data_IF_827133002210
#
_entry.id   IF_827133002210
#
_cell.length_a   1.000
_cell.length_b   1.000
_cell.length_c   1.000
_cell.angle_alpha   90.00
_cell.angle_beta   90.00
_cell.angle_gamma   90.00
#
_symmetry.space_group_name_H-M   'P 1'
#
loop_
_entity.id
_entity.type
_entity.pdbx_description
1 polymer ?
#
# COMPACT_ATOMS: atom_id res chain seq x y z
N UNK A 1 -4.53 -20.21 10.93
CA UNK A 1 -4.39 -19.46 9.66
C UNK A 1 -3.15 -19.44 8.91
N UNK A 2 -3.46 -19.97 7.43
CA UNK A 2 -1.92 -20.12 6.80
C UNK A 2 -2.16 -19.30 6.09
N UNK A 3 -0.75 -18.26 5.81
CA UNK A 3 -0.37 -17.20 5.44
C UNK A 3 0.85 -17.03 4.52
N UNK A 4 0.95 -16.88 3.33
CA UNK A 4 1.71 -17.45 2.37
C UNK A 4 2.75 -15.71 2.65
N UNK A 5 3.94 -15.51 2.81
CA UNK A 5 4.66 -14.61 2.58
C UNK A 5 6.01 -14.91 1.66
N UNK A 6 6.47 -13.92 0.90
CA UNK A 6 7.67 -13.09 0.08
C UNK A 6 8.33 -12.81 0.62
N UNK A 7 9.91 -12.68 0.38
CA UNK A 7 10.79 -11.28 0.61
C UNK A 7 10.82 -9.89 0.17
N UNK A 8 10.04 -9.29 0.45
CA UNK A 8 9.40 -7.89 -0.39
C UNK A 8 9.31 -6.66 0.98
N UNK A 9 11.04 -6.44 1.43
CA UNK A 9 10.71 -5.29 2.30
C UNK A 9 10.37 -3.96 1.66
N UNK A 10 10.37 -2.86 2.63
CA UNK A 10 9.79 -3.39 3.91
C UNK A 10 8.31 -3.98 4.17
N UNK A 11 7.56 -4.24 3.46
CA UNK A 11 6.15 -4.83 3.32
C UNK A 11 6.03 -6.58 4.05
N UNK A 12 7.40 -6.69 4.06
CA UNK A 12 7.29 -8.76 4.55
C UNK A 12 8.99 -8.82 4.45
N UNK A 13 9.34 -9.41 5.45
CA UNK A 13 10.77 -9.68 5.46
C UNK A 13 10.54 -11.06 6.18
N UNK A 14 11.19 -12.08 5.34
CA UNK A 14 10.96 -13.44 5.79
C UNK A 14 12.69 -13.21 6.87
N UNK A 15 12.05 -13.72 8.09
CA UNK A 15 13.10 -14.37 8.97
C UNK A 15 12.65 -15.57 10.05
N UNK A 16 13.60 -15.75 11.01
CA UNK A 16 12.87 -16.44 12.00
C UNK A 16 11.66 -16.63 12.95
N UNK A 17 11.32 -15.04 12.79
CA UNK A 17 10.01 -13.86 13.13
C UNK A 17 9.70 -13.10 11.98
N UNK A 18 9.16 -13.59 11.40
CA UNK A 18 8.55 -12.66 10.14
C UNK A 18 7.89 -11.33 10.15
N UNK A 19 8.51 -10.24 9.99
CA UNK A 19 7.92 -8.93 10.05
C UNK A 19 7.78 -7.86 9.12
N UNK A 20 6.94 -7.18 9.22
CA UNK A 20 6.73 -6.11 7.61
C UNK A 20 5.71 -5.37 7.83
N UNK A 21 5.32 -4.35 7.05
CA UNK A 21 3.95 -3.92 7.13
C UNK A 21 2.35 -4.73 7.09
N UNK A 22 2.65 -5.51 5.72
CA UNK A 22 1.41 -6.58 6.19
C UNK A 22 1.56 -7.53 6.99
N UNK A 23 2.60 -7.73 7.77
CA UNK A 23 2.56 -8.97 8.74
C UNK A 23 1.85 -8.85 9.73
N UNK A 24 2.59 -6.58 9.95
CA UNK A 24 1.62 -6.17 11.04
C UNK A 24 0.27 -6.00 11.11
N UNK A 25 -0.26 -5.83 9.51
CA UNK A 25 -1.64 -5.85 9.18
C UNK A 25 -2.28 -7.62 9.67
N UNK A 26 -1.46 -8.65 8.76
CA UNK A 26 -1.93 -9.91 9.33
C UNK A 26 -2.09 -10.34 10.77
N UNK A 27 -1.18 -10.12 11.84
CA UNK A 27 -1.23 -10.20 13.10
C UNK A 27 -2.82 -9.45 13.77
N UNK A 28 -3.04 -8.68 13.04
CA UNK A 28 -4.15 -7.57 13.86
C UNK A 28 -5.43 -8.57 13.39
N UNK A 29 -5.32 -8.87 12.03
CA UNK A 29 -6.43 -9.70 11.17
C UNK A 29 -6.67 -11.34 12.06
N UNK A 30 -5.36 -11.63 12.55
CA UNK A 30 -5.97 -12.68 13.10
C UNK A 30 -6.25 -12.83 14.30
N UNK A 31 -6.09 -11.88 15.15
CA UNK A 31 -6.54 -11.55 16.56
C UNK A 31 -8.26 -10.97 16.33
N UNK A 32 -8.72 -10.29 15.37
CA UNK A 32 -10.19 -9.62 14.93
C UNK A 32 -10.40 -11.43 14.85
N UNK A 33 -10.24 -11.68 14.18
CA UNK A 33 -11.06 -13.63 13.87
C UNK A 33 -10.45 -14.37 14.76
N UNK A 34 -9.75 -14.44 16.04
CA UNK A 34 -9.23 -15.26 17.02
C UNK A 34 -8.91 -16.58 16.45
N UNK A 35 -7.58 -16.82 15.41
CA UNK A 35 -7.27 -17.57 14.80
C UNK A 35 -5.22 -17.27 15.35
N UNK A 36 -4.96 -18.41 15.51
CA UNK A 36 -3.25 -18.35 15.28
C UNK A 36 -2.60 -18.28 14.05
N UNK A 37 -1.83 -17.71 13.95
CA UNK A 37 -0.92 -17.35 12.57
C UNK A 37 0.08 -18.71 12.07
N UNK A 38 0.19 -19.17 10.94
CA UNK A 38 0.95 -19.83 10.30
C UNK A 38 1.80 -19.53 9.09
N UNK A 39 2.88 -18.73 8.83
CA UNK A 39 3.15 -18.13 7.79
C UNK A 39 4.05 -19.36 7.28
N UNK A 40 4.03 -19.26 5.69
CA UNK A 40 4.69 -20.17 5.02
C UNK A 40 5.41 -19.55 4.05
N UNK A 41 6.38 -19.78 3.56
CA UNK A 41 7.09 -19.02 2.53
C UNK A 41 7.12 -19.58 1.09
N UNK A 42 6.84 -18.36 0.46
CA UNK A 42 6.78 -18.70 -0.80
C UNK A 42 7.83 -17.81 -1.56
N UNK A 43 8.03 -18.33 -2.81
CA UNK A 43 9.40 -18.19 -3.74
C UNK A 43 9.56 -16.56 -4.58
N UNK A 44 8.25 -16.12 -4.09
CA UNK A 44 7.94 -14.79 -4.59
C UNK A 44 5.85 -14.45 -4.92
N UNK A 45 5.75 -13.12 -4.68
CA UNK A 45 4.54 -12.82 -4.80
C UNK A 45 3.60 -13.57 -5.55
N UNK A 46 3.68 -13.93 -6.89
CA UNK A 46 3.04 -14.76 -8.05
C UNK A 46 2.94 -16.07 -7.42
N UNK A 47 4.30 -16.66 -6.86
CA UNK A 47 4.18 -17.97 -5.95
C UNK A 47 3.11 -18.07 -4.94
N UNK A 48 2.70 -17.02 -3.73
CA UNK A 48 1.69 -16.97 -3.04
C UNK A 48 0.59 -16.72 -3.88
N UNK A 49 -0.28 -15.69 -4.70
CA UNK A 49 -1.16 -16.07 -5.76
C UNK A 49 -1.20 -17.48 -5.80
N UNK A 50 -0.79 -18.15 -6.53
CA UNK A 50 -0.77 -19.39 -6.99
C UNK A 50 -1.38 -20.52 -5.92
N UNK A 51 -0.73 -20.37 -5.04
CA UNK A 51 -1.39 -20.74 -3.55
C UNK A 51 -2.17 -20.32 -2.72
N UNK A 52 -2.88 -19.54 -3.05
CA UNK A 52 -3.92 -18.19 -2.80
C UNK A 52 -5.27 -19.36 -3.05
N UNK A 53 -5.36 -19.22 -4.48
CA UNK A 53 -5.94 -19.57 -5.80
C UNK A 53 -6.41 -21.25 -5.36
N UNK A 54 -5.29 -21.74 -5.25
CA UNK A 54 -5.36 -22.99 -5.15
C UNK A 54 -5.69 -23.92 -3.59
N UNK A 55 -6.21 -23.10 -2.47
CA UNK A 55 -6.09 -23.39 -1.23
C UNK A 55 -5.14 -23.90 -0.66
N UNK A 56 -4.26 -23.72 -0.86
CA UNK A 56 -2.93 -23.97 -0.03
C UNK A 56 -2.95 -23.21 1.04
N UNK A 57 -3.02 -22.00 1.04
CA UNK A 57 -3.06 -21.01 2.35
C UNK A 57 -4.43 -20.41 2.55
N UNK A 58 -4.57 -19.74 3.38
CA UNK A 58 -5.72 -19.12 3.68
C UNK A 58 -5.97 -17.82 3.24
N UNK A 59 -4.94 -16.90 3.45
CA UNK A 59 -4.53 -15.60 3.45
C UNK A 59 -3.43 -15.21 2.28
N UNK A 60 -3.75 -14.50 1.85
CA UNK A 60 -2.78 -13.06 1.35
C UNK A 60 -3.22 -11.94 1.78
N UNK A 61 -1.66 -11.06 2.12
CA UNK A 61 -1.80 -9.75 2.10
C UNK A 61 -1.11 -8.87 0.96
N UNK A 62 -1.97 -7.79 1.05
CA UNK A 62 -0.90 -6.91 -0.26
C UNK A 62 -1.39 -6.43 -1.75
N UNK A 63 -3.01 -7.20 -1.60
CA UNK A 63 -3.58 -7.50 -3.23
C UNK A 63 -4.29 -6.03 -3.34
N UNK A 64 -4.07 -5.83 -4.63
CA UNK A 64 -5.01 -4.56 -5.21
C UNK A 64 -6.42 -5.63 -5.69
N UNK A 65 -7.49 -4.43 -5.45
CA UNK A 65 -8.86 -5.30 -5.63
C UNK A 65 -8.99 -5.33 -7.72
N UNK A 66 -9.23 -6.80 -8.08
CA UNK A 66 -8.95 -6.55 -9.39
C UNK A 66 -10.35 -7.60 -9.45
N UNK A 67 -11.26 -8.01 -10.63
CA UNK A 67 -12.29 -8.72 -10.58
C UNK A 67 -11.67 -10.07 -11.07
N UNK A 68 -10.38 -10.48 -11.20
CA UNK A 68 -10.28 -11.91 -11.74
C UNK A 68 -9.69 -12.27 -10.42
N UNK A 69 -9.29 -11.79 -9.46
CA UNK A 69 -8.85 -12.00 -7.96
C UNK A 69 -10.27 -12.32 -7.24
N UNK A 70 -11.54 -11.75 -7.37
CA UNK A 70 -12.80 -11.81 -6.99
C UNK A 70 -13.13 -13.25 -7.18
N UNK A 71 -12.84 -14.09 -8.58
CA UNK A 71 -13.16 -15.31 -8.93
C UNK A 71 -12.59 -16.21 -7.85
N UNK A 72 -12.08 -16.21 -7.25
CA UNK A 72 -11.22 -17.27 -6.41
C UNK A 72 -10.36 -16.93 -4.51
N UNK A 73 -10.56 -15.66 -4.66
CA UNK A 73 -10.73 -14.79 -3.18
C UNK A 73 -11.70 -13.99 -3.06
N UNK A 74 -12.26 -13.98 -1.74
CA UNK A 74 -12.96 -12.89 -0.95
C UNK A 74 -11.84 -11.48 -0.86
N UNK A 75 -11.98 -10.41 -0.88
CA UNK A 75 -11.16 -9.39 -0.63
C UNK A 75 -11.88 -8.09 0.38
N UNK A 76 -10.63 -8.17 1.05
CA UNK A 76 -11.18 -7.05 2.66
C UNK A 76 -10.06 -6.29 2.23
N UNK A 77 -10.86 -4.92 2.49
CA UNK A 77 -9.39 -3.55 2.23
C UNK A 77 -9.31 -4.08 3.87
N UNK A 78 -7.70 -3.57 4.14
CA UNK A 78 -7.17 -3.38 5.14
C UNK A 78 -6.06 -1.69 5.36
N UNK A 79 -5.56 -1.36 4.23
CA UNK A 79 -4.83 -0.29 4.17
C UNK A 79 -5.29 0.70 2.48
N UNK A 80 -5.40 2.00 3.46
CA UNK A 80 -4.87 3.11 2.22
C UNK A 80 -3.95 3.58 2.27
N UNK A 81 -3.20 2.96 1.18
CA UNK A 81 -1.89 4.28 1.12
C UNK A 81 -2.16 5.34 1.16
N UNK A 82 -1.34 6.25 1.81
CA UNK A 82 -1.53 7.93 1.52
C UNK A 82 -1.07 8.06 0.09
N UNK A 83 -1.92 8.38 -0.46
CA UNK A 83 -1.41 9.40 -1.79
C UNK A 83 -0.06 9.87 -2.01
N UNK A 84 0.70 9.39 -2.66
CA UNK A 84 1.97 9.45 -2.61
C UNK A 84 2.38 10.53 -4.21
N UNK A 85 2.90 11.39 -3.78
CA UNK A 85 2.99 11.89 -5.54
C UNK A 85 4.11 12.16 -5.77
N UNK A 86 4.69 11.04 -6.85
CA UNK A 86 5.67 10.77 -6.90
C UNK A 86 6.08 12.02 -7.99
N UNK A 87 6.37 13.31 -7.87
CA UNK A 87 6.97 13.82 -8.50
C UNK A 87 8.22 13.74 -9.31
N UNK A 88 8.84 13.23 -10.36
CA UNK A 88 9.88 12.81 -11.33
C UNK A 88 9.87 14.03 -11.80
N UNK A 89 11.29 14.72 -10.89
CA UNK A 89 11.40 15.86 -11.58
C UNK A 89 12.63 15.15 -12.83
N UNK A 90 12.06 15.70 -13.83
CA UNK A 90 12.47 15.77 -15.46
C UNK A 90 13.20 16.82 -15.34
N UNK A 91 14.28 16.63 -15.25
CA UNK A 91 15.78 18.07 -15.87
C UNK A 91 15.78 17.91 -17.68
N UNK A 92 14.92 18.82 -18.03
CA UNK A 92 15.26 18.85 -19.49
C UNK A 92 15.56 20.61 -19.76
N UNK A 93 16.69 21.03 -19.59
CA UNK A 93 17.25 22.21 -19.76
C UNK A 93 18.24 22.46 -21.14
N UNK A 94 17.22 22.68 -22.08
CA UNK A 94 18.24 23.79 -23.31
C UNK A 94 18.51 24.81 -22.63
N UNK A 95 19.73 24.85 -22.39
CA UNK A 95 20.20 26.11 -21.66
C UNK A 95 20.32 27.22 -23.31
N UNK A 96 20.13 28.72 -23.42
CA UNK A 96 20.60 29.40 -24.11
C UNK A 96 20.31 30.58 -23.17
N UNK A 97 21.48 31.01 -23.23
CA UNK A 97 22.07 32.77 -22.86
C UNK A 97 21.41 33.53 -22.50
N UNK A 98 20.32 34.38 -22.34
CA UNK A 98 19.88 35.50 -22.53
C UNK A 98 18.67 35.91 -21.29
N UNK A 99 18.03 36.81 -21.11
CA UNK A 99 17.52 37.03 -19.40
C UNK A 99 16.17 36.34 -19.83
N UNK A 100 16.33 35.51 -20.01
CA UNK A 100 14.95 34.46 -19.97
C UNK A 100 15.02 33.12 -19.50
N UNK A 101 15.56 33.22 -17.70
CA UNK A 101 15.85 32.01 -17.07
C UNK A 101 14.72 31.80 -16.26
N UNK A 102 13.96 30.61 -17.06
CA UNK A 102 13.23 29.64 -16.16
C UNK A 102 12.03 28.96 -16.41
N UNK A 103 11.98 28.27 -17.76
CA UNK A 103 11.11 27.73 -18.06
C UNK A 103 11.51 26.03 -17.94
N UNK A 104 11.14 25.72 -16.63
CA UNK A 104 11.06 24.35 -15.82
C UNK A 104 9.30 23.61 -16.08
N UNK A 105 9.83 22.73 -17.10
CA UNK A 105 7.98 21.76 -17.16
C UNK A 105 8.06 20.71 -16.53
N UNK A 106 7.60 21.40 -15.52
CA UNK A 106 7.09 19.90 -14.46
C UNK A 106 6.15 18.92 -15.33
N UNK A 107 6.41 17.82 -15.11
CA UNK A 107 5.47 16.67 -15.57
C UNK A 107 5.17 16.14 -14.31
N UNK A 108 3.79 16.56 -13.11
CA UNK A 108 3.54 16.09 -12.78
C UNK A 108 2.77 14.69 -12.79
N UNK A 109 2.78 13.32 -12.73
CA UNK A 109 2.12 12.63 -11.77
C UNK A 109 1.42 12.50 -10.96
N UNK A 110 0.58 11.93 -10.66
CA UNK A 110 -0.77 11.92 -9.20
C UNK A 110 0.19 11.64 -8.01
N UNK A 111 0.07 12.29 -6.80
CA UNK A 111 -0.24 12.01 -5.30
C UNK A 111 0.21 13.13 -4.26
N UNK A 112 1.02 13.18 -3.32
CA UNK A 112 1.13 14.17 -2.45
C UNK A 112 2.75 14.23 -2.17
N UNK A 113 3.24 15.77 -2.35
CA UNK A 113 4.39 16.74 -2.30
C UNK A 113 4.87 16.39 -0.79
N UNK A 114 5.92 15.64 -0.64
CA UNK A 114 6.64 16.35 1.00
C UNK A 114 7.84 17.56 0.59
N UNK A 115 6.96 18.76 0.92
CA UNK A 115 7.28 19.93 1.11
C UNK A 115 8.73 20.29 1.69
N UNK A 116 9.46 19.21 2.55
CA UNK A 116 10.34 19.44 3.44
C UNK A 116 11.60 18.50 2.35
N UNK A 117 10.91 17.97 1.52
CA UNK A 117 12.05 17.67 0.75
C UNK A 117 12.27 18.18 -0.92
N UNK A 118 11.08 19.38 -1.25
CA UNK A 118 11.77 20.67 -2.05
C UNK A 118 13.12 21.22 -1.81
N UNK A 119 13.88 21.69 -2.57
CA UNK A 119 15.19 22.43 -3.06
C UNK A 119 14.70 24.64 -2.69
N UNK A 120 15.37 24.73 -1.10
CA UNK A 120 15.12 25.30 0.22
C UNK A 120 15.52 26.73 -0.96
N UNK A 121 15.76 27.11 -2.42
CA UNK A 121 15.71 28.00 -3.22
C UNK A 121 14.22 28.67 -2.90
N UNK A 122 13.79 29.97 -2.84
CA UNK A 122 12.29 30.15 -2.31
C UNK A 122 11.57 31.03 -3.48
N UNK A 123 12.21 30.96 -4.75
CA UNK A 123 11.35 30.99 -5.74
C UNK A 123 11.37 29.93 -6.63
N UNK A 124 11.69 28.66 -6.48
CA UNK A 124 11.50 27.90 -7.06
C UNK A 124 10.13 27.02 -6.23
N UNK A 125 10.26 27.39 -4.73
CA UNK A 125 9.25 26.96 -3.92
C UNK A 125 7.92 27.66 -4.21
N UNK A 126 8.45 28.68 -4.42
CA UNK A 126 6.93 29.77 -4.62
C UNK A 126 5.91 29.03 -5.89
N UNK A 127 6.93 28.98 -7.14
CA UNK A 127 6.43 28.24 -8.25
C UNK A 127 6.10 27.24 -8.44
N UNK A 128 6.17 26.18 -7.59
CA UNK A 128 6.18 24.84 -7.14
C UNK A 128 4.22 25.13 -6.32
N UNK A 129 4.32 26.12 -5.71
CA UNK A 129 2.92 26.26 -4.74
C UNK A 129 1.81 26.58 -5.39
N UNK A 130 2.38 27.49 -6.19
CA UNK A 130 1.17 28.46 -7.36
C UNK A 130 1.14 27.20 -8.34
N UNK A 131 1.69 26.29 -8.97
CA UNK A 131 1.24 25.39 -9.90
C UNK A 131 0.40 24.09 -9.36
N UNK A 132 0.98 23.93 -7.94
CA UNK A 132 -0.11 22.97 -7.33
C UNK A 132 -1.51 23.28 -7.08
N UNK A 133 -1.72 24.92 -7.01
CA UNK A 133 -3.19 25.07 -6.56
C UNK A 133 -3.69 25.44 -7.53
N UNK A 134 -3.12 25.55 -8.61
CA UNK A 134 -3.73 25.70 -10.13
C UNK A 134 -4.31 23.74 -10.80
N UNK A 135 -3.58 22.90 -9.93
CA UNK A 135 -4.04 21.64 -10.69
C UNK A 135 -5.72 21.51 -10.56
N UNK A 136 -6.48 21.23 -11.00
CA UNK A 136 -8.19 20.35 -10.87
C UNK A 136 -7.90 19.35 -9.61
N UNK A 137 -8.61 19.38 -8.37
CA UNK A 137 -9.04 18.15 -8.17
C UNK A 137 -9.53 17.30 -9.10
N UNK A 138 -8.28 15.88 -8.96
CA UNK A 138 -8.52 14.64 -9.94
C UNK A 138 -9.80 14.37 -9.28
N UNK A 139 -10.65 13.87 -10.21
CA UNK A 139 -12.33 13.42 -9.69
C UNK A 139 -12.20 11.85 -8.86
N UNK A 140 -12.13 12.15 -7.38
CA UNK A 140 -11.27 11.41 -6.08
C UNK A 140 -12.29 9.76 -5.84
N UNK A 141 -12.88 9.58 -6.68
CA UNK A 141 -13.95 8.25 -6.48
C UNK A 141 -13.28 6.91 -7.60
N UNK A 142 -12.25 7.07 -8.33
CA UNK A 142 -11.54 6.24 -9.35
C UNK A 142 -10.28 6.00 -8.51
N UNK A 143 -9.96 6.65 -7.74
CA UNK A 143 -8.38 6.74 -7.51
C UNK A 143 -8.01 6.11 -6.20
N UNK A 144 -9.06 5.77 -5.47
CA UNK A 144 -9.22 5.03 -4.08
C UNK A 144 -9.14 4.19 -3.91
N UNK A 145 -9.38 2.55 -5.25
CA UNK A 145 -9.55 1.91 -5.40
C UNK A 145 -8.48 1.47 -5.71
N UNK A 146 -7.47 2.11 -6.40
CA UNK A 146 -6.29 1.80 -6.45
C UNK A 146 -4.96 1.54 -5.34
N UNK A 147 -5.63 2.58 -4.28
CA UNK A 147 -4.46 2.98 -3.39
C UNK A 147 -4.58 1.92 -2.28
N UNK A 148 -5.63 1.13 -2.77
CA UNK A 148 -6.56 0.50 -1.52
C UNK A 148 -5.72 -1.31 -1.55
N UNK A 149 -4.81 -1.06 -0.22
CA UNK A 149 -4.24 -2.84 0.10
C UNK A 149 -5.62 -3.90 0.42
N UNK A 150 -5.47 -4.70 0.03
CA UNK A 150 -6.57 -6.10 0.35
C UNK A 150 -5.97 -7.17 1.05
N UNK A 151 -6.61 -8.04 2.03
CA UNK A 151 -6.41 -9.25 2.32
C UNK A 151 -7.08 -10.13 1.12
N UNK A 152 -6.36 -11.05 0.59
CA UNK A 152 -7.60 -12.11 -0.13
C UNK A 152 -7.48 -13.10 0.63
N UNK A 153 -8.52 -13.76 1.39
CA UNK A 153 -9.33 -14.75 2.00
C UNK A 153 -9.31 -16.14 0.76
N UNK A 154 -8.74 -17.05 0.62
CA UNK A 154 -9.40 -18.26 -0.59
C UNK A 154 -10.66 -18.47 -0.55
N UNK A 155 -11.40 -19.04 -1.10
CA UNK A 155 -12.50 -19.30 -1.43
C UNK A 155 -12.08 -20.67 -1.07
N UNK A 156 -11.62 -21.02 -1.48
CA UNK A 156 -10.87 -22.92 -0.80
C UNK A 156 -9.94 -23.09 0.28
N UNK A 157 -10.44 -21.82 1.11
CA UNK A 157 -10.45 -21.93 2.43
C UNK A 157 -10.74 -22.92 3.64
N UNK A 158 -10.34 -23.81 5.00
CA UNK A 158 -11.07 -24.77 5.55
C UNK A 158 -11.23 -23.62 6.38
N UNK A 159 -10.99 -22.32 6.38
CA UNK A 159 -11.41 -21.69 7.28
C UNK A 159 -12.57 -21.75 8.21
N UNK A 160 -13.18 -21.51 9.71
CA UNK A 160 -14.82 -21.41 9.65
C UNK A 160 -14.80 -19.75 9.73
N UNK A 161 -15.17 -18.76 8.44
CA UNK A 161 -15.16 -17.79 8.94
C UNK A 161 -16.90 -17.89 8.87
N UNK A 162 -17.08 -17.05 9.49
CA UNK A 162 -18.78 -16.63 9.42
C UNK A 162 -19.45 -14.95 8.77
N UNK A 163 -20.45 -14.98 8.73
CA UNK A 163 -20.85 -13.58 8.10
C UNK A 163 -20.42 -12.02 9.62
N UNK A 164 -20.69 -12.41 10.59
CA UNK A 164 -20.15 -11.78 11.36
C UNK A 164 -18.47 -11.44 11.69
N UNK A 165 -17.98 -12.51 11.54
CA UNK A 165 -16.45 -12.42 11.47
C UNK A 165 -16.02 -11.09 10.07
N UNK A 166 -16.79 -11.26 9.38
CA UNK A 166 -16.53 -9.80 7.84
C UNK A 166 -16.84 -8.75 8.12
N UNK A 167 -18.19 -8.96 9.34
CA UNK A 167 -18.16 -7.06 10.07
C UNK A 167 -17.17 -6.93 10.91
N UNK A 168 -16.81 -7.80 11.38
CA UNK A 168 -15.27 -7.36 12.24
C UNK A 168 -14.42 -7.16 11.38
N UNK A 169 -13.93 -7.86 10.31
CA UNK A 169 -12.60 -6.94 9.96
C UNK A 169 -13.13 -5.98 8.96
N UNK A 170 -14.32 -5.64 8.67
CA UNK A 170 -14.98 -4.01 7.64
C UNK A 170 -14.72 -2.89 9.27
N UNK A 171 -14.83 -3.51 10.54
CA UNK A 171 -15.27 -2.56 11.36
C UNK A 171 -13.53 -2.50 11.93
N UNK A 172 -13.19 -3.70 11.45
CA UNK A 172 -11.39 -3.03 12.07
C UNK A 172 -10.63 -2.18 10.96
N UNK A 173 -10.97 -2.23 9.39
CA UNK A 173 -10.89 -1.26 8.79
C UNK A 173 -11.23 -0.02 8.89
N UNK A 174 -12.57 0.50 9.33
CA UNK A 174 -13.19 1.49 9.50
C UNK A 174 -12.85 2.23 10.90
N UNK A 175 -12.16 1.59 11.25
CA UNK A 175 -11.36 1.78 13.03
C UNK A 175 -9.82 2.20 12.47
N UNK A 176 -9.40 2.15 11.60
CA UNK A 176 -7.63 2.17 11.68
C UNK A 176 -7.13 1.29 12.43
N UNK A 177 -7.42 -0.15 12.89
CA UNK A 177 -6.82 -0.45 13.12
C UNK A 177 -5.99 -1.36 12.87
N UNK A 178 -5.54 -1.34 11.58
CA UNK A 178 -4.85 -2.14 10.45
C UNK A 178 -3.71 -1.46 10.33
N UNK A 179 -4.26 0.08 9.78
CA UNK A 179 -3.37 1.50 9.62
C UNK A 179 -2.39 1.49 10.75
N UNK A 180 -3.47 1.56 11.86
CA UNK A 180 -2.55 1.86 13.16
C UNK A 180 -1.50 1.15 13.54
N UNK A 181 -1.25 -0.34 13.77
CA UNK A 181 -0.37 -1.17 13.27
C UNK A 181 0.73 -1.17 12.30
N UNK A 182 0.25 -1.24 10.96
CA UNK A 182 0.93 -0.67 10.03
C UNK A 182 1.89 0.31 10.34
N UNK A 183 1.54 2.04 10.54
CA UNK A 183 2.13 3.01 11.49
C UNK A 183 2.87 2.94 12.46
N UNK A 184 2.70 1.66 13.30
CA UNK A 184 3.48 1.53 14.29
C UNK A 184 4.81 1.04 14.19
N UNK A 185 4.43 -0.48 13.13
CA UNK A 185 5.65 -0.76 12.36
C UNK A 185 6.45 0.50 11.76
N UNK A 186 6.31 0.92 10.59
CA UNK A 186 6.84 2.41 10.30
C UNK A 186 7.53 2.96 11.41
N UNK A 187 6.79 3.83 12.36
CA UNK A 187 7.71 4.17 13.26
C UNK A 187 8.83 3.33 14.46
N UNK A 188 8.53 2.56 14.35
CA UNK A 188 9.67 1.36 15.14
C UNK A 188 10.70 0.92 14.18
N UNK A 189 10.54 1.43 13.18
CA UNK A 189 11.82 0.31 11.90
C UNK A 189 11.98 1.46 10.67
N UNK A 190 11.97 2.45 11.30
CA UNK A 190 12.70 3.72 10.42
C UNK A 190 13.82 3.51 9.73
N UNK A 191 14.46 3.27 9.63
CA UNK A 191 16.10 2.09 9.37
C UNK A 191 15.63 1.42 7.90
N UNK A 192 14.35 0.98 7.84
CA UNK A 192 13.40 0.17 6.69
C UNK A 192 13.15 1.06 5.24
N UNK A 193 13.17 2.37 5.48
CA UNK A 193 12.84 3.27 4.82
C UNK A 193 13.82 4.67 4.60
#
# INVERSE_FOLDING_TARGET
MTVCIDHYPPFQILSPKPQGENIAAINVLAKVLNYEVRFVEGANFKFCMRMLKEGQVDILAGLIDEPKRREFAYLFPYYNKPDKIDIKLVNSVAWHSGEDAFNATFIAQSGTLDINRLPTNSDIQKVLIAKLNEMKPLDHKGYLAENTLYFGLSKKSRLKIKGSDFIKIQKAFETGLFSRAIEQFIKSHKNLY
#
